data_IF_181610724729
#
_entry.id   IF_181610724729
#
_cell.length_a   1.000
_cell.length_b   1.000
_cell.length_c   1.000
_cell.angle_alpha   90.00
_cell.angle_beta   90.00
_cell.angle_gamma   90.00
#
_symmetry.space_group_name_H-M   'P 1'
#
loop_
_entity.id
_entity.type
_entity.pdbx_description
1 polymer ?
#
# COMPACT_ATOMS: atom_id res chain seq x y z
N UNK A 1 -3.21 -11.90 -14.33
CA UNK A 1 -3.59 -10.81 -13.13
C UNK A 1 -3.37 -11.00 -11.69
N UNK A 2 -3.30 -12.06 -11.67
CA UNK A 2 -2.90 -12.39 -9.92
C UNK A 2 -1.95 -11.91 -9.29
N UNK A 3 -0.81 -12.17 -9.65
CA UNK A 3 0.84 -11.72 -8.88
C UNK A 3 0.76 -10.63 -8.33
N UNK A 4 0.61 -9.53 -9.11
CA UNK A 4 0.83 -7.98 -8.48
C UNK A 4 0.24 -7.88 -7.49
N UNK A 5 -1.29 -8.60 -7.42
CA UNK A 5 -1.91 -7.76 -6.21
C UNK A 5 -1.38 -8.90 -4.43
N UNK A 6 -0.66 -9.53 -4.75
CA UNK A 6 0.24 -10.42 -3.62
C UNK A 6 1.19 -9.59 -2.88
N UNK A 7 2.24 -8.69 -3.93
CA UNK A 7 3.48 -8.32 -4.04
C UNK A 7 2.71 -6.51 -3.24
N UNK A 8 1.67 -6.36 -3.67
CA UNK A 8 1.08 -5.00 -2.91
C UNK A 8 0.96 -5.34 -1.42
N UNK A 9 0.12 -6.21 -1.26
CA UNK A 9 -0.16 -6.62 -0.18
C UNK A 9 0.65 -6.74 0.69
N UNK A 10 1.89 -6.98 0.22
CA UNK A 10 3.22 -7.33 1.11
C UNK A 10 4.05 -5.61 1.34
N UNK A 11 3.56 -5.24 0.68
CA UNK A 11 4.11 -3.44 0.89
C UNK A 11 3.72 -2.98 1.77
N UNK A 12 2.36 -3.07 1.46
CA UNK A 12 1.45 -2.20 2.79
C UNK A 12 0.99 -2.98 3.74
N UNK A 13 1.52 -4.15 4.03
CA UNK A 13 1.50 -4.71 5.17
C UNK A 13 2.34 -4.44 6.35
N UNK A 14 1.89 -3.60 7.77
CA UNK A 14 2.98 -2.92 8.63
C UNK A 14 3.27 -3.33 9.41
N UNK A 15 4.10 -4.62 9.44
CA UNK A 15 4.69 -4.93 9.31
C UNK A 15 6.50 -4.52 9.02
N UNK A 16 5.86 -5.16 7.20
CA UNK A 16 7.21 -4.80 6.55
C UNK A 16 7.60 -3.67 6.28
N UNK A 17 6.77 -2.04 6.70
CA UNK A 17 7.10 -0.65 6.74
C UNK A 17 7.93 -0.94 8.16
N UNK A 18 7.44 -1.06 9.22
CA UNK A 18 8.13 -0.99 10.53
C UNK A 18 9.61 -0.82 10.85
N UNK A 19 10.08 -2.26 9.84
CA UNK A 19 11.30 -2.72 10.17
C UNK A 19 12.01 -2.77 8.90
N UNK A 20 11.91 -1.74 7.90
CA UNK A 20 12.71 -0.67 7.30
C UNK A 20 13.34 0.11 7.63
N UNK A 21 14.98 0.82 7.37
CA UNK A 21 15.49 1.28 8.37
C UNK A 21 14.88 2.89 7.40
N UNK A 22 15.01 3.85 8.32
CA UNK A 22 14.32 5.21 8.59
C UNK A 22 14.94 6.04 7.27
N UNK A 23 15.69 6.15 6.92
CA UNK A 23 16.53 6.29 5.38
C UNK A 23 16.79 5.59 4.15
N UNK A 24 16.00 4.34 4.47
CA UNK A 24 16.16 3.31 2.98
C UNK A 24 15.15 3.90 2.05
N UNK A 25 15.83 4.22 0.53
CA UNK A 25 14.85 4.46 -0.70
C UNK A 25 13.35 3.66 -0.26
N UNK A 26 13.21 2.57 -0.14
CA UNK A 26 11.75 1.82 0.10
C UNK A 26 10.92 2.31 1.15
N UNK A 27 11.44 2.77 1.92
CA UNK A 27 10.68 3.27 3.46
C UNK A 27 10.62 4.61 2.95
N UNK A 28 11.09 5.83 1.97
CA UNK A 28 10.95 7.29 1.59
C UNK A 28 10.02 7.22 0.55
N UNK A 29 9.92 6.08 -0.74
CA UNK A 29 9.25 5.92 -1.63
C UNK A 29 7.60 5.34 -0.81
N UNK A 30 7.89 4.43 0.03
CA UNK A 30 6.72 3.82 0.56
C UNK A 30 5.92 4.99 1.40
N UNK A 31 6.94 5.91 2.13
CA UNK A 31 6.16 6.57 3.22
C UNK A 31 5.73 7.96 2.17
N UNK A 32 6.17 8.71 1.19
CA UNK A 32 5.68 9.20 -0.08
C UNK A 32 4.47 8.46 -0.34
N UNK A 33 4.21 7.48 -1.08
CA UNK A 33 2.86 6.45 -1.48
C UNK A 33 2.26 7.01 0.09
N UNK A 34 2.05 6.65 1.55
CA UNK A 34 1.34 6.63 2.12
C UNK A 34 0.76 7.76 2.35
N UNK A 35 1.88 8.97 2.72
CA UNK A 35 1.37 10.42 2.24
C UNK A 35 0.28 10.96 1.70
N UNK A 36 0.84 10.48 -0.01
CA UNK A 36 0.43 10.98 -0.96
C UNK A 36 -1.16 10.01 -0.82
N UNK A 37 -1.10 8.78 -0.55
CA UNK A 37 -2.62 7.35 -0.76
C UNK A 37 -2.83 8.19 0.95
N UNK A 38 -2.77 8.59 1.59
CA UNK A 38 -3.27 8.98 3.25
C UNK A 38 -3.67 10.23 3.59
N UNK A 39 -3.89 11.26 2.76
CA UNK A 39 -4.10 12.56 2.74
C UNK A 39 -5.19 12.22 1.12
N UNK A 40 -6.09 11.63 1.02
CA UNK A 40 -7.15 11.30 0.07
C UNK A 40 -7.73 12.77 -0.08
N UNK A 41 -6.82 13.25 -1.46
CA UNK A 41 -7.73 13.96 -2.39
C UNK A 41 -8.75 14.48 -2.18
N UNK A 42 -9.17 15.04 -1.88
CA UNK A 42 -10.34 15.73 -1.50
C UNK A 42 -11.03 17.01 -2.37
N UNK A 43 -11.88 16.35 -3.15
CA UNK A 43 -12.42 17.53 -4.25
C UNK A 43 -13.34 18.22 -3.52
N UNK A 44 -14.05 18.78 -3.97
CA UNK A 44 -15.38 19.44 -3.72
C UNK A 44 -16.17 19.93 -4.94
N UNK A 45 -17.74 19.15 -4.85
CA UNK A 45 -18.77 19.03 -5.90
C UNK A 45 -19.23 20.03 -6.07
N UNK A 46 -20.42 21.09 -6.27
CA UNK A 46 -20.41 21.82 -6.28
C UNK A 46 -22.05 21.42 -7.09
N UNK A 47 -23.29 22.09 -6.99
CA UNK A 47 -24.14 21.95 -7.95
C UNK A 47 -24.31 20.88 -8.95
N UNK A 48 -24.25 19.59 -8.38
CA UNK A 48 -24.59 18.29 -9.31
C UNK A 48 -26.10 18.36 -9.65
N UNK A 49 -26.45 17.97 -10.78
CA UNK A 49 -27.65 18.20 -11.11
C UNK A 49 -28.16 16.74 -10.70
N UNK A 50 -28.99 16.00 -9.94
CA UNK A 50 -29.22 14.61 -9.66
C UNK A 50 -30.59 14.74 -9.75
N UNK A 51 -31.57 15.78 -10.47
CA UNK A 51 -32.79 15.66 -10.85
C UNK A 51 -33.39 17.07 -11.04
N UNK A 52 -35.11 16.65 -11.87
CA UNK A 52 -35.58 18.34 -11.77
C UNK A 52 -37.10 17.69 -10.79
N UNK A 53 -37.53 19.02 -10.71
CA UNK A 53 -39.04 18.98 -10.29
C UNK A 53 -39.89 19.06 -11.52
N UNK A 54 -41.15 17.30 -11.48
CA UNK A 54 -41.42 17.28 -12.71
C UNK A 54 -43.02 17.36 -12.37
N UNK A 55 -44.12 17.62 -11.43
CA UNK A 55 -44.96 17.64 -10.76
C UNK A 55 -45.21 18.42 -8.99
N UNK A 56 -46.32 18.90 -8.84
CA UNK A 56 -46.50 19.13 -7.49
C UNK A 56 -46.33 18.36 -6.53
N UNK A 57 -46.69 17.07 -6.79
CA UNK A 57 -46.35 15.59 -6.28
C UNK A 57 -45.02 14.78 -6.06
N UNK A 58 -44.16 15.21 -7.13
CA UNK A 58 -42.69 14.24 -7.13
C UNK A 58 -42.17 14.81 -5.92
N UNK A 59 -41.96 14.34 -4.69
CA UNK A 59 -41.06 14.63 -3.42
C UNK A 59 -40.07 13.42 -3.48
N UNK A 60 -39.60 12.44 -4.35
CA UNK A 60 -38.98 11.21 -4.10
C UNK A 60 -38.01 11.36 -5.06
N UNK A 61 -36.73 11.08 -4.34
CA UNK A 61 -35.53 10.98 -5.77
C UNK A 61 -34.52 10.40 -5.37
N UNK A 62 -33.78 9.28 -5.84
CA UNK A 62 -33.04 8.68 -5.78
C UNK A 62 -32.01 8.35 -7.02
N UNK A 63 -31.03 7.98 -6.98
CA UNK A 63 -29.99 7.79 -7.92
C UNK A 63 -28.32 7.30 -7.29
N UNK A 64 -27.36 7.94 -8.08
CA UNK A 64 -25.92 7.97 -7.47
C UNK A 64 -25.28 8.95 -7.78
N UNK A 65 -24.78 9.18 -7.31
CA UNK A 65 -23.85 10.76 -7.12
C UNK A 65 -22.43 10.30 -8.53
N UNK A 66 -22.00 11.33 -9.10
CA UNK A 66 -21.01 11.35 -10.12
C UNK A 66 -19.38 10.73 -9.75
N UNK A 67 -19.79 11.21 -8.39
CA UNK A 67 -18.29 10.83 -7.91
C UNK A 67 -18.47 10.13 -6.70
N UNK A 68 -17.90 8.73 -6.66
CA UNK A 68 -17.93 7.87 -5.26
C UNK A 68 -17.18 8.24 -4.99
N UNK A 69 -17.49 7.83 -3.07
CA UNK A 69 -16.64 7.62 -1.79
C UNK A 69 -16.68 9.70 -1.23
N UNK A 70 -17.92 9.87 -1.06
CA UNK A 70 -18.33 10.46 -0.42
C UNK A 70 -18.19 10.65 1.00
N UNK A 71 -17.54 11.80 1.60
CA UNK A 71 -17.34 12.20 2.47
C UNK A 71 -18.48 12.72 3.99
N UNK A 72 -18.22 11.68 4.91
CA UNK A 72 -19.56 11.48 5.44
C UNK A 72 -19.74 13.07 6.34
N UNK A 73 -20.84 13.58 6.69
CA UNK A 73 -21.05 15.14 6.94
C UNK A 73 -20.99 16.05 5.86
N UNK A 74 -20.59 15.72 4.73
CA UNK A 74 -20.55 16.91 3.22
C UNK A 74 -21.34 16.74 2.58
N UNK A 75 -22.89 15.59 2.75
CA UNK A 75 -23.48 16.00 1.62
C UNK A 75 -24.75 16.90 2.06
N UNK A 76 -24.84 17.71 1.11
CA UNK A 76 -25.92 18.91 1.27
C UNK A 76 -26.72 18.51 0.22
N UNK A 77 -28.02 18.62 -0.26
CA UNK A 77 -28.96 18.74 -1.12
C UNK A 77 -30.43 19.67 -1.14
N UNK A 78 -29.95 20.34 -2.15
CA UNK A 78 -31.37 22.00 -2.05
C UNK A 78 -31.88 21.42 -3.36
N UNK A 79 -32.88 22.20 -3.27
CA UNK A 79 -34.26 22.50 -4.20
C UNK A 79 -34.96 23.31 -4.00
N UNK A 80 -35.91 23.91 -4.82
CA UNK A 80 -36.44 25.34 -4.74
C UNK A 80 -37.84 24.47 -4.85
N UNK A 81 -38.55 24.46 -3.78
CA UNK A 81 -39.80 23.80 -3.78
C UNK A 81 -41.35 24.65 -4.10
N UNK A 82 -42.24 24.42 -4.04
CA UNK A 82 -43.58 24.99 -4.29
C UNK A 82 -43.90 25.72 -3.61
N UNK A 83 -44.10 27.67 -3.47
CA UNK A 83 -43.54 28.79 -2.45
C UNK A 83 -42.70 29.62 -2.80
N UNK A 84 -42.12 29.00 -3.89
CA UNK A 84 -40.26 29.83 -4.13
C UNK A 84 -39.58 29.80 -2.74
N UNK A 85 -39.54 28.45 -2.12
CA UNK A 85 -38.57 28.52 -0.95
C UNK A 85 -37.78 27.38 -1.26
N UNK A 86 -36.35 27.91 -0.67
CA UNK A 86 -35.62 26.28 -0.76
C UNK A 86 -35.49 25.16 0.40
N UNK A 87 -35.51 23.97 -0.23
CA UNK A 87 -35.72 23.01 1.20
C UNK A 87 -34.13 22.34 1.12
N UNK A 88 -33.52 22.32 2.31
CA UNK A 88 -32.11 21.17 2.11
C UNK A 88 -32.30 20.55 3.45
N UNK A 89 -32.03 19.42 2.37
CA UNK A 89 -31.29 18.18 3.13
C UNK A 89 -30.09 17.99 3.67
N UNK A 90 -29.39 17.84 4.36
CA UNK A 90 -28.31 17.71 5.16
C UNK A 90 -27.83 16.66 5.89
N UNK A 91 -27.03 16.11 5.60
CA UNK A 91 -26.06 14.86 6.07
C UNK A 91 -25.59 14.46 7.23
N UNK A 92 -26.07 13.62 8.16
CA UNK A 92 -25.84 13.24 9.80
C UNK A 92 -24.18 12.49 9.45
N UNK A 93 -23.77 12.47 8.95
CA UNK A 93 -22.98 11.52 9.18
C UNK A 93 -22.53 9.80 9.39
N UNK A 94 -23.96 9.85 9.42
CA UNK A 94 -24.30 8.27 9.92
C UNK A 94 -25.03 7.71 8.49
N UNK A 95 -25.33 8.12 7.40
CA UNK A 95 -26.29 7.43 6.50
C UNK A 95 -27.13 8.47 6.41
N UNK A 96 -27.82 8.73 7.09
CA UNK A 96 -29.00 9.09 6.53
C UNK A 96 -28.56 11.15 6.59
N UNK A 97 -29.94 11.30 6.10
CA UNK A 97 -30.08 13.16 5.70
C UNK A 97 -31.33 13.74 6.51
N UNK A 98 -31.58 14.83 6.66
CA UNK A 98 -32.56 15.60 7.28
C UNK A 98 -32.89 16.99 7.32
N UNK A 99 -33.67 17.11 6.65
CA UNK A 99 -34.01 19.07 6.46
C UNK A 99 -34.77 19.34 7.67
N UNK A 100 -35.07 20.54 7.92
CA UNK A 100 -35.89 21.26 9.26
C UNK A 100 -37.48 21.25 8.69
N UNK A 101 -37.89 21.62 7.26
CA UNK A 101 -39.13 21.58 7.01
C UNK A 101 -39.65 20.03 7.00
N UNK A 102 -38.68 19.16 7.77
CA UNK A 102 -39.41 17.22 7.62
C UNK A 102 -39.09 16.74 6.20
N UNK A 103 -37.99 17.20 5.72
CA UNK A 103 -37.48 16.38 4.72
C UNK A 103 -36.20 15.16 5.05
N UNK A 104 -36.09 14.22 4.23
CA UNK A 104 -35.04 13.34 5.26
C UNK A 104 -34.96 12.04 3.90
N UNK A 105 -33.80 11.43 4.14
CA UNK A 105 -33.35 10.48 3.12
C UNK A 105 -31.98 9.72 3.67
N UNK A 106 -31.22 8.87 2.68
CA UNK A 106 -30.31 8.16 2.88
C UNK A 106 -28.99 8.15 2.42
N UNK A 107 -27.79 8.09 2.28
CA UNK A 107 -26.52 8.06 1.74
C UNK A 107 -25.70 6.45 2.06
N UNK A 108 -25.70 6.13 0.77
CA UNK A 108 -24.05 4.89 0.61
C UNK A 108 -23.12 5.75 0.44
N UNK A 109 -22.20 5.79 1.39
CA UNK A 109 -21.24 6.95 1.30
C UNK A 109 -20.02 6.26 0.17
N UNK A 110 -19.86 5.21 0.25
CA UNK A 110 -18.84 4.26 -0.34
C UNK A 110 -19.40 4.30 -2.11
N UNK A 111 -20.55 3.95 -2.50
CA UNK A 111 -21.15 4.17 -3.49
C UNK A 111 -21.61 5.58 -4.39
N UNK A 112 -21.98 6.61 -3.09
CA UNK A 112 -22.64 7.45 -3.75
C UNK A 112 -23.90 7.00 -3.78
N UNK A 113 -24.96 6.33 -3.43
CA UNK A 113 -26.08 6.06 -3.93
C UNK A 113 -27.03 6.90 -2.66
N UNK A 114 -27.96 7.71 -3.42
CA UNK A 114 -28.72 8.59 -2.46
C UNK A 114 -30.17 7.91 -2.69
N UNK A 115 -31.08 8.05 -1.47
CA UNK A 115 -32.81 8.06 -1.79
C UNK A 115 -33.15 9.16 -0.72
N UNK A 116 -33.87 10.26 -1.15
CA UNK A 116 -34.51 11.75 -0.58
C UNK A 116 -35.92 11.67 -0.81
N UNK A 117 -36.28 12.28 -0.14
CA UNK A 117 -38.15 12.72 0.17
C UNK A 117 -37.96 14.10 1.07
N UNK A 118 -38.43 14.91 -0.03
CA UNK A 118 -38.47 16.45 0.48
C UNK A 118 -40.03 16.55 0.99
N UNK A 119 -40.09 17.57 2.17
CA UNK A 119 -41.02 17.78 2.70
C UNK A 119 -42.30 18.01 1.62
N UNK A 120 -41.88 19.73 0.84
CA UNK A 120 -42.69 20.19 -0.03
C UNK A 120 -41.84 19.63 -1.76
N UNK A 121 -42.73 19.58 -2.73
CA UNK A 121 -42.20 18.81 -4.04
C UNK A 121 -41.00 19.85 -4.65
N UNK A 122 -40.16 19.71 -4.70
CA UNK A 122 -39.34 20.76 -5.81
C UNK A 122 -40.73 20.98 -6.99
N UNK A 123 -40.44 22.14 -7.42
CA UNK A 123 -41.23 23.44 -8.62
C UNK A 123 -41.08 22.55 -9.58
N UNK A 124 -41.88 22.50 -10.30
CA UNK A 124 -41.93 22.04 -11.87
C UNK A 124 -40.81 22.93 -12.72
N UNK A 125 -40.20 22.14 -13.64
CA UNK A 125 -38.83 22.97 -13.87
C UNK A 125 -37.84 23.13 -13.49
N UNK A 126 -37.99 23.33 -12.10
CA UNK A 126 -36.40 23.59 -11.60
C UNK A 126 -35.90 22.32 -11.13
N UNK A 127 -34.43 22.63 -11.01
CA UNK A 127 -33.74 21.65 -10.42
C UNK A 127 -33.50 21.27 -9.05
N UNK A 128 -32.73 19.79 -9.19
CA UNK A 128 -32.34 19.33 -7.97
C UNK A 128 -30.99 19.46 -7.77
N UNK A 129 -30.37 19.51 -6.79
CA UNK A 129 -28.80 20.34 -6.78
C UNK A 129 -28.10 19.12 -5.43
N UNK A 130 -26.97 18.57 -5.75
CA UNK A 130 -26.30 18.28 -4.48
C UNK A 130 -25.09 18.93 -4.52
N UNK A 131 -24.09 19.41 -3.59
CA UNK A 131 -23.21 19.89 -3.09
C UNK A 131 -22.55 18.53 -2.00
N UNK A 132 -21.30 18.43 -2.42
CA UNK A 132 -20.50 17.08 -1.21
C UNK A 132 -19.04 17.40 -1.70
N UNK A 133 -18.10 16.60 -0.77
CA UNK A 133 -16.59 16.72 -0.54
C UNK A 133 -16.72 14.98 -1.06
N UNK A 134 -16.09 14.99 -2.35
CA UNK A 134 -15.84 13.34 -2.78
C UNK A 134 -14.11 13.31 -2.08
N UNK A 135 -14.04 11.71 -2.13
CA UNK A 135 -12.66 11.31 -2.12
C UNK A 135 -12.62 10.54 -3.38
N UNK A 136 -10.98 10.80 -3.81
CA UNK A 136 -11.06 10.16 -5.35
C UNK A 136 -10.94 8.84 -5.03
N UNK A 137 -11.57 7.98 -6.30
CA UNK A 137 -11.76 6.53 -5.63
C UNK A 137 -10.27 6.09 -6.05
N UNK A 138 -9.72 5.19 -5.36
CA UNK A 138 -8.60 4.50 -5.08
C UNK A 138 -8.41 3.82 -6.65
N UNK A 139 -9.12 3.64 -7.27
CA UNK A 139 -9.06 3.33 -8.83
C UNK A 139 -8.32 4.41 -9.64
N UNK A 140 -8.87 5.45 -9.13
CA UNK A 140 -8.10 6.70 -10.23
C UNK A 140 -6.61 7.13 -9.47
N UNK A 141 -6.73 7.25 -8.16
CA UNK A 141 -5.61 7.99 -7.82
C UNK A 141 -4.69 6.61 -7.63
N UNK A 142 -4.83 5.37 -8.13
CA UNK A 142 -4.27 4.23 -8.14
C UNK A 142 -3.54 3.92 -9.67
N UNK A 143 -4.48 4.76 -10.93
CA UNK A 143 -3.83 5.02 -11.95
C UNK A 143 -2.72 6.38 -11.99
N UNK A 144 -3.02 7.26 -10.88
CA UNK A 144 -2.67 8.55 -11.52
C UNK A 144 -1.41 8.96 -10.13
N UNK A 145 -1.59 8.39 -8.90
CA UNK A 145 -0.19 8.47 -8.18
C UNK A 145 -0.16 7.30 -7.52
N UNK A 146 -0.07 5.99 -7.51
CA UNK A 146 0.31 4.79 -7.53
C UNK A 146 1.10 3.89 -8.53
N UNK A 147 1.73 4.93 -9.66
CA UNK A 147 2.19 4.83 -10.17
C UNK A 147 3.62 4.21 -10.84
N UNK A 148 4.66 4.63 -9.74
CA UNK A 148 5.87 4.23 -9.26
C UNK A 148 6.42 2.75 -9.25
N UNK A 149 5.65 1.79 -9.85
CA UNK A 149 5.91 0.51 -10.30
C UNK A 149 5.00 0.35 -11.70
N UNK A 150 4.47 1.27 -11.98
CA UNK A 150 3.43 1.18 -13.67
C UNK A 150 4.38 2.22 -14.63
N UNK A 151 4.79 3.55 -14.20
CA UNK A 151 5.66 4.15 -14.78
C UNK A 151 6.95 3.48 -15.07
N UNK A 152 7.65 2.23 -14.11
CA UNK A 152 8.46 1.53 -14.40
C UNK A 152 8.25 0.84 -16.03
N UNK A 153 6.85 0.74 -16.58
CA UNK A 153 6.58 0.11 -17.46
C UNK A 153 6.29 1.34 -18.70
N UNK A 154 6.54 2.23 -18.28
CA UNK A 154 6.85 4.09 -18.71
C UNK A 154 8.37 4.48 -18.96
N UNK A 155 9.51 3.81 -18.21
CA UNK A 155 10.82 3.71 -18.18
C UNK A 155 11.17 3.35 -19.74
N UNK A 156 10.91 2.16 -20.40
CA UNK A 156 10.44 2.40 -21.70
C UNK A 156 10.70 3.07 -22.90
N UNK A 157 9.91 4.37 -22.50
CA UNK A 157 9.40 5.54 -23.55
C UNK A 157 9.58 6.58 -22.61
N UNK A 158 10.25 6.82 -21.01
CA UNK A 158 10.83 8.00 -20.66
C UNK A 158 11.97 8.91 -21.13
N UNK A 159 12.57 9.94 -20.99
CA UNK A 159 13.45 10.43 -21.67
C UNK A 159 13.66 11.78 -20.88
N UNK A 160 15.19 12.43 -20.82
CA UNK A 160 15.32 13.67 -20.65
C UNK A 160 15.08 13.82 -19.28
N UNK A 161 14.50 14.66 -18.77
CA UNK A 161 14.23 15.20 -17.13
C UNK A 161 13.63 13.68 -16.45
N UNK A 162 12.82 13.37 -17.18
CA UNK A 162 11.63 12.20 -16.50
C UNK A 162 12.69 10.80 -16.27
N UNK A 163 13.47 10.33 -16.98
CA UNK A 163 14.81 9.58 -16.67
C UNK A 163 15.49 10.37 -15.75
N UNK A 164 16.21 11.16 -15.30
CA UNK A 164 16.46 11.47 -14.25
C UNK A 164 15.92 11.61 -12.71
N UNK A 165 14.52 12.03 -12.84
CA UNK A 165 13.61 11.82 -11.88
C UNK A 165 13.84 10.67 -11.04
N UNK A 166 13.95 9.62 -12.35
CA UNK A 166 13.70 7.85 -12.57
C UNK A 166 14.75 7.70 -11.47
N UNK A 167 16.22 7.81 -11.96
CA UNK A 167 17.16 7.68 -10.89
C UNK A 167 17.45 8.56 -9.62
N UNK A 168 17.31 9.51 -9.85
CA UNK A 168 16.91 10.22 -8.32
C UNK A 168 16.10 9.10 -7.42
N UNK A 169 15.03 9.23 -7.59
CA UNK A 169 14.38 8.13 -7.25
C UNK A 169 14.58 6.72 -6.37
N UNK A 170 15.48 5.92 -7.55
CA UNK A 170 16.28 4.76 -7.18
C UNK A 170 17.71 5.05 -7.14
N UNK A 171 18.04 6.27 -6.52
CA UNK A 171 19.67 6.71 -6.35
C UNK A 171 20.95 6.09 -7.16
N UNK A 172 20.36 6.20 -8.41
CA UNK A 172 21.03 5.65 -9.53
C UNK A 172 21.09 6.86 -10.52
N UNK A 173 21.59 8.05 -10.32
CA UNK A 173 21.89 9.47 -11.22
C UNK A 173 22.36 8.73 -12.43
N UNK A 174 22.33 9.57 -13.79
CA UNK A 174 22.61 9.87 -14.73
C UNK A 174 24.37 10.27 -14.78
N UNK A 175 24.90 9.49 -15.87
CA UNK A 175 26.76 9.12 -15.82
C UNK A 175 26.88 10.85 -16.94
N UNK A 176 28.21 11.38 -16.43
CA UNK A 176 28.32 12.35 -17.46
C UNK A 176 28.50 11.84 -19.04
N UNK A 177 27.25 12.60 -20.01
CA UNK A 177 27.93 11.97 -20.94
C UNK A 177 26.92 11.05 -21.54
N UNK A 178 26.01 10.15 -20.90
CA UNK A 178 24.92 8.75 -20.87
C UNK A 178 23.88 9.20 -21.81
N UNK A 179 23.81 8.65 -23.07
CA UNK A 179 22.52 8.73 -23.52
C UNK A 179 21.02 8.08 -22.53
N UNK A 180 20.09 8.72 -23.32
CA UNK A 180 18.74 8.06 -22.65
C UNK A 180 18.72 6.56 -22.59
N UNK A 181 19.07 6.10 -23.91
CA UNK A 181 19.23 4.20 -24.39
C UNK A 181 19.58 3.64 -23.24
N UNK A 182 20.62 4.24 -23.00
CA UNK A 182 21.98 3.29 -21.92
C UNK A 182 21.20 3.50 -20.67
N UNK A 183 21.00 4.92 -20.16
CA UNK A 183 20.24 5.31 -18.89
C UNK A 183 18.86 4.44 -18.78
N UNK A 184 18.41 4.53 -19.32
CA UNK A 184 16.84 3.73 -19.24
C UNK A 184 17.25 2.12 -19.05
N UNK A 185 18.50 1.61 -19.65
CA UNK A 185 18.55 0.16 -19.62
C UNK A 185 19.06 0.19 -18.45
N UNK A 186 19.86 0.87 -17.80
CA UNK A 186 20.42 1.32 -16.47
C UNK A 186 19.27 0.64 -15.32
N UNK A 187 18.87 1.41 -14.86
CA UNK A 187 17.35 1.43 -14.53
C UNK A 187 16.47 0.45 -14.78
N UNK A 188 16.02 -0.29 -15.70
CA UNK A 188 15.67 -0.92 -16.17
C UNK A 188 16.42 -2.48 -14.88
N UNK A 189 17.50 -2.37 -15.41
CA UNK A 189 18.64 -3.42 -14.69
C UNK A 189 18.27 -3.35 -13.23
N UNK A 190 18.37 -2.10 -12.83
CA UNK A 190 17.87 -2.50 -11.24
C UNK A 190 17.08 -2.62 -10.89
N UNK A 191 15.97 -2.34 -11.10
CA UNK A 191 14.31 -2.73 -11.12
C UNK A 191 13.99 -3.98 -11.61
N UNK A 192 14.62 -4.84 -12.59
CA UNK A 192 14.55 -6.06 -12.53
C UNK A 192 15.67 -6.77 -11.61
N UNK A 193 16.52 -6.13 -11.32
CA UNK A 193 17.24 -6.72 -10.00
C UNK A 193 16.64 -6.80 -8.85
N UNK A 194 15.96 -6.03 -8.35
CA UNK A 194 15.59 -5.82 -7.07
C UNK A 194 14.02 -6.18 -7.01
N UNK A 195 13.58 -6.32 -8.21
CA UNK A 195 11.86 -7.59 -8.46
C UNK A 195 12.55 -9.22 -8.12
N UNK A 196 13.54 -9.46 -9.01
CA UNK A 196 14.34 -10.30 -8.30
C UNK A 196 14.83 -10.31 -7.27
N UNK A 197 15.67 -9.43 -6.50
CA UNK A 197 15.91 -9.48 -5.02
C UNK A 197 15.13 -10.19 -4.12
N UNK A 198 13.60 -9.80 -4.81
CA UNK A 198 12.58 -9.87 -3.99
C UNK A 198 12.03 -10.84 -3.66
N UNK A 199 12.25 -12.68 -4.47
CA UNK A 199 12.32 -13.62 -4.31
C UNK A 199 13.47 -14.15 -3.63
N UNK A 200 12.37 -15.25 -2.64
CA UNK A 200 13.01 -16.20 -1.70
C UNK A 200 13.88 -17.47 -2.65
N UNK A 201 13.30 -17.21 -4.24
CA UNK A 201 14.18 -18.33 -4.67
C UNK A 201 15.15 -17.51 -5.33
N UNK A 202 15.38 -16.07 -5.71
CA UNK A 202 16.64 -15.75 -6.61
C UNK A 202 17.50 -15.86 -5.38
N UNK A 203 17.30 -15.77 -3.61
CA UNK A 203 17.83 -15.51 -2.64
C UNK A 203 19.11 -16.83 -2.23
N UNK A 204 17.77 -17.76 -2.42
CA UNK A 204 18.61 -19.43 -2.43
C UNK A 204 19.03 -19.86 -3.39
N UNK A 205 19.13 -19.25 -4.84
CA UNK A 205 19.90 -19.44 -5.94
C UNK A 205 21.27 -18.61 -6.20
N UNK A 206 21.01 -17.90 -5.20
CA UNK A 206 22.39 -16.93 -5.30
C UNK A 206 23.80 -17.03 -3.80
N UNK A 207 22.73 -17.96 -2.72
CA UNK A 207 23.50 -18.88 -1.54
C UNK A 207 24.09 -19.98 -2.24
N UNK A 208 23.21 -20.70 -2.84
CA UNK A 208 23.71 -22.03 -3.81
C UNK A 208 24.90 -21.57 -4.91
N UNK A 209 24.94 -20.69 -4.94
CA UNK A 209 26.43 -20.34 -5.97
C UNK A 209 27.37 -19.93 -5.58
N UNK A 210 27.05 -20.00 -4.00
CA UNK A 210 28.74 -20.18 -2.75
C UNK A 210 28.97 -21.19 -2.26
N UNK A 211 27.83 -22.00 -1.87
CA UNK A 211 28.07 -23.18 -1.40
C UNK A 211 27.69 -24.53 -1.81
N UNK A 212 27.25 -24.41 -3.12
CA UNK A 212 26.73 -25.27 -4.03
C UNK A 212 25.77 -26.70 -3.93
N UNK A 213 24.88 -25.69 -3.04
CA UNK A 213 23.68 -26.36 -2.05
C UNK A 213 22.90 -25.63 -1.79
N UNK A 214 21.55 -25.89 -2.15
CA UNK A 214 20.41 -25.17 -1.64
C UNK A 214 20.32 -24.72 -0.42
N UNK A 215 19.95 -23.41 0.41
CA UNK A 215 19.73 -23.62 1.55
C UNK A 215 18.34 -23.94 2.04
N UNK A 216 17.93 -23.99 3.42
CA UNK A 216 16.66 -23.96 3.89
C UNK A 216 16.15 -22.15 4.16
N UNK A 217 14.73 -21.71 3.67
CA UNK A 217 14.76 -20.54 4.16
C UNK A 217 14.00 -20.95 5.60
N UNK A 218 13.50 -20.73 6.92
CA UNK A 218 12.44 -21.03 7.98
C UNK A 218 12.39 -19.78 8.32
N UNK A 219 10.54 -19.43 8.07
CA UNK A 219 10.57 -18.07 8.72
C UNK A 219 10.21 -18.42 10.13
N UNK A 220 10.52 -17.43 11.41
CA UNK A 220 10.29 -17.94 12.57
C UNK A 220 9.45 -18.19 13.09
N UNK A 221 7.91 -17.56 12.50
CA UNK A 221 6.79 -17.34 12.94
C UNK A 221 6.34 -19.32 12.66
N UNK A 222 6.79 -19.83 11.81
CA UNK A 222 6.50 -21.02 11.37
C UNK A 222 6.96 -22.14 12.16
N UNK A 223 8.10 -21.78 13.01
CA UNK A 223 8.78 -22.60 14.25
C UNK A 223 8.32 -22.34 15.64
N UNK A 224 7.02 -21.64 15.83
CA UNK A 224 6.13 -20.87 16.86
C UNK A 224 5.03 -20.45 16.42
N UNK A 225 4.08 -21.47 16.15
CA UNK A 225 2.77 -21.13 15.73
C UNK A 225 1.96 -20.22 17.10
N UNK A 226 2.48 -20.54 18.24
CA UNK A 226 2.41 -19.47 19.41
C UNK A 226 2.86 -17.90 19.34
N UNK A 227 3.06 -17.54 18.34
CA UNK A 227 4.17 -16.42 18.44
C UNK A 227 3.11 -15.05 18.98
N UNK A 228 3.18 -14.30 19.63
CA UNK A 228 4.73 -14.23 20.29
C UNK A 228 4.11 -14.56 21.53
N UNK A 229 5.07 -15.86 21.64
CA UNK A 229 5.33 -16.85 22.70
C UNK A 229 5.54 -16.08 24.15
N UNK A 230 4.45 -15.97 25.39
CA UNK A 230 4.43 -16.32 26.39
C UNK A 230 5.44 -17.02 27.29
N UNK A 231 6.71 -16.41 27.51
CA UNK A 231 7.96 -16.78 28.20
C UNK A 231 8.07 -16.09 29.45
N UNK A 232 7.57 -17.74 29.91
CA UNK A 232 8.34 -17.65 31.72
C UNK A 232 9.21 -17.54 31.91
N UNK A 233 9.72 -16.47 32.69
CA UNK A 233 10.71 -16.52 32.61
C UNK A 233 11.42 -17.72 33.63
N UNK A 234 12.75 -18.20 33.82
CA UNK A 234 13.66 -19.04 34.00
C UNK A 234 13.22 -20.54 33.57
N UNK A 235 14.33 -20.93 33.36
CA UNK A 235 15.26 -22.37 33.21
C UNK A 235 15.90 -23.49 32.17
N UNK A 236 15.39 -22.79 31.48
CA UNK A 236 16.10 -23.88 29.98
C UNK A 236 17.52 -23.28 29.96
N UNK A 237 18.64 -24.14 30.21
CA UNK A 237 19.78 -24.07 30.17
C UNK A 237 20.81 -23.89 27.89
N UNK A 238 19.32 -24.38 27.05
CA UNK A 238 19.82 -24.58 25.69
C UNK A 238 18.68 -23.39 24.49
N UNK A 239 18.43 -22.41 25.64
CA UNK A 239 17.77 -21.51 25.01
C UNK A 239 19.12 -20.16 25.16
N UNK A 240 19.51 -20.21 23.87
CA UNK A 240 20.07 -18.41 23.72
C UNK A 240 19.17 -17.23 23.56
N UNK A 241 18.99 -16.49 23.98
CA UNK A 241 18.50 -15.50 24.13
C UNK A 241 18.59 -14.17 22.75
N UNK A 242 18.21 -14.04 21.95
CA UNK A 242 17.88 -13.12 21.05
C UNK A 242 17.22 -12.32 21.98
N UNK A 243 17.87 -11.07 21.95
CA UNK A 243 17.09 -9.85 22.90
C UNK A 243 15.62 -9.65 22.15
N UNK A 244 14.96 -8.97 22.23
CA UNK A 244 13.77 -8.50 21.50
C UNK A 244 13.98 -7.16 20.59
N UNK A 245 14.98 -6.78 20.65
CA UNK A 245 15.58 -6.13 19.71
C UNK A 245 16.71 -6.25 18.63
N UNK A 246 16.71 -7.66 18.88
CA UNK A 246 17.31 -8.48 17.77
C UNK A 246 16.27 -9.30 17.16
N UNK A 247 15.47 -9.43 16.97
CA UNK A 247 14.15 -10.12 16.32
C UNK A 247 15.20 -10.62 14.63
N UNK A 248 15.63 -11.35 14.07
CA UNK A 248 15.59 -12.38 13.00
C UNK A 248 14.56 -11.96 12.35
N UNK A 249 14.05 -12.06 10.96
CA UNK A 249 12.64 -12.22 10.01
C UNK A 249 12.66 -14.14 9.50
N UNK A 250 14.18 -14.37 10.10
CA UNK A 250 13.93 -16.18 8.97
C UNK A 250 15.12 -16.20 9.62
N UNK A 251 15.42 -17.92 9.84
CA UNK A 251 16.76 -18.52 9.53
C UNK A 251 17.53 -18.95 8.04
N UNK A 252 18.19 -19.05 7.98
CA UNK A 252 19.35 -18.99 6.57
C UNK A 252 19.96 -20.55 7.05
N UNK A 253 19.40 -21.54 6.74
CA UNK A 253 19.95 -22.91 7.20
C UNK A 253 20.45 -23.25 6.18
N UNK A 254 22.35 -23.49 6.74
CA UNK A 254 23.13 -23.89 5.51
C UNK A 254 23.29 -25.18 5.80
N UNK A 255 24.11 -25.73 4.79
CA UNK A 255 24.71 -27.15 5.54
C UNK A 255 25.99 -26.94 6.66
N UNK A 256 26.00 -27.99 7.30
CA UNK A 256 27.08 -28.28 8.05
C UNK A 256 28.23 -28.43 7.59
N UNK A 257 29.52 -28.14 7.83
CA UNK A 257 30.96 -28.00 7.63
C UNK A 257 31.59 -26.65 6.15
N UNK A 258 30.43 -25.84 6.51
CA UNK A 258 31.28 -24.49 5.71
C UNK A 258 32.14 -23.87 6.56
N UNK A 259 33.10 -23.73 5.30
CA UNK A 259 34.26 -22.93 5.47
C UNK A 259 34.17 -21.34 5.85
N UNK A 260 35.50 -20.58 6.87
CA UNK A 260 34.82 -19.30 7.46
C UNK A 260 34.77 -18.18 6.15
N UNK A 261 35.64 -18.58 5.14
CA UNK A 261 35.43 -17.74 3.93
C UNK A 261 34.02 -17.93 3.24
N UNK A 262 33.52 -19.06 3.30
CA UNK A 262 31.98 -19.08 2.58
C UNK A 262 30.96 -18.72 3.81
N UNK A 263 31.02 -19.08 4.79
CA UNK A 263 30.12 -18.77 5.41
C UNK A 263 30.92 -16.57 5.49
N UNK A 264 31.50 -15.66 5.21
CA UNK A 264 31.22 -14.57 5.23
C UNK A 264 30.72 -14.29 3.73
N UNK A 265 31.21 -15.21 2.85
CA UNK A 265 30.89 -14.60 1.60
C UNK A 265 28.78 -14.80 1.21
N UNK A 266 28.51 -16.45 2.30
CA UNK A 266 27.03 -16.20 2.36
C UNK A 266 26.60 -14.78 2.69
N UNK A 267 27.24 -14.47 4.44
CA UNK A 267 26.72 -13.09 4.89
C UNK A 267 26.78 -11.99 3.86
N UNK A 268 28.04 -11.80 3.15
CA UNK A 268 27.85 -10.60 2.59
C UNK A 268 26.64 -10.35 1.33
N UNK A 269 26.63 -12.22 0.60
CA UNK A 269 25.82 -11.89 -0.17
C UNK A 269 23.84 -11.82 0.61
N UNK A 270 23.65 -12.07 1.44
CA UNK A 270 22.59 -11.90 2.64
C UNK A 270 22.48 -10.41 2.65
N UNK A 271 23.32 -9.45 2.97
CA UNK A 271 23.30 -7.94 3.16
C UNK A 271 23.39 -7.32 1.90
N UNK A 272 23.86 -7.98 0.75
CA UNK A 272 23.91 -6.89 0.09
C UNK A 272 22.52 -7.25 -0.87
N UNK A 273 21.40 -8.24 -0.66
CA UNK A 273 19.92 -8.15 -0.79
C UNK A 273 19.52 -6.69 -0.26
N UNK A 274 18.67 -5.33 -1.24
CA UNK A 274 18.78 -4.36 -1.11
C UNK A 274 17.17 -4.41 -0.49
N UNK A 275 16.56 -5.76 -0.26
CA UNK A 275 15.36 -5.83 0.64
C UNK A 275 15.31 -7.31 1.33
N UNK A 276 16.61 -7.92 1.19
CA UNK A 276 16.48 -8.64 2.22
C UNK A 276 15.82 -8.15 3.57
N UNK A 277 15.71 -9.10 4.30
CA UNK A 277 15.43 -9.39 5.73
C UNK A 277 16.74 -7.87 6.75
N UNK A 278 16.02 -7.15 7.51
CA UNK A 278 16.86 -5.73 8.33
C UNK A 278 17.72 -7.22 9.28
N UNK A 279 17.55 -8.47 9.30
CA UNK A 279 17.88 -8.94 10.19
C UNK A 279 17.87 -10.54 10.20
N UNK A 280 18.78 -11.54 9.60
CA UNK A 280 18.87 -13.05 9.47
C UNK A 280 20.00 -13.32 10.78
N UNK A 281 19.61 -14.98 10.73
CA UNK A 281 20.82 -15.65 11.90
C UNK A 281 20.71 -16.78 10.46
N UNK A 282 22.52 -16.88 10.11
CA UNK A 282 22.82 -18.01 9.11
C UNK A 282 22.92 -19.16 10.22
N UNK A 283 22.38 -20.84 10.53
CA UNK A 283 22.40 -21.71 10.97
C UNK A 283 22.57 -22.55 10.62
N UNK A 284 23.18 -23.56 10.71
CA UNK A 284 23.49 -24.79 10.29
C UNK A 284 22.47 -25.81 10.79
N UNK A 285 21.84 -26.66 9.49
CA UNK A 285 20.57 -27.62 9.84
C UNK A 285 20.40 -28.39 11.23
N UNK A 286 19.62 -28.89 11.79
CA UNK A 286 19.54 -28.82 13.20
C UNK A 286 19.87 -30.55 13.83
N UNK A 287 20.83 -30.10 14.68
CA UNK A 287 21.18 -31.43 15.13
C UNK A 287 20.16 -31.97 16.50
N UNK A 288 19.27 -33.01 16.43
CA UNK A 288 18.59 -33.39 17.16
C UNK A 288 17.47 -32.14 17.63
N UNK A 289 17.15 -31.73 16.78
CA UNK A 289 15.92 -30.53 16.86
C UNK A 289 16.98 -29.03 17.42
N UNK A 290 17.82 -29.02 17.52
CA UNK A 290 18.81 -27.53 18.07
C UNK A 290 19.53 -27.07 16.87
N UNK A 291 19.26 -26.09 16.34
CA UNK A 291 19.74 -25.09 15.01
C UNK A 291 21.32 -24.47 15.93
N UNK A 292 22.68 -24.82 14.69
CA UNK A 292 23.63 -24.26 15.39
C UNK A 292 23.61 -22.49 15.28
N UNK A 293 23.93 -21.88 15.55
CA UNK A 293 24.16 -20.36 15.19
C UNK A 293 25.48 -20.13 15.00
N UNK A 294 25.61 -19.87 13.40
CA UNK A 294 26.82 -19.66 12.89
C UNK A 294 26.91 -18.25 12.11
N UNK A 295 26.64 -17.34 12.29
CA UNK A 295 26.56 -16.08 12.06
C UNK A 295 25.20 -15.02 11.92
N UNK A 296 25.46 -13.67 12.72
CA UNK A 296 24.08 -12.96 12.38
C UNK A 296 24.53 -11.93 11.60
N UNK A 297 23.13 -11.37 10.69
CA UNK A 297 23.25 -10.65 9.62
C UNK A 297 22.54 -9.62 9.37
N UNK A 298 23.12 -8.42 9.84
CA UNK A 298 21.88 -7.29 9.38
C UNK A 298 23.11 -6.44 9.38
#
# INVERSE_FOLDING_TARGET
MGRFKYAFNVLLNRKTFRDLEEESPLRKLLSTIRSELGERLEEEIEDEEIGQGASSEKKTFSGTLTHQGVKPGSLIIHAVVIGDTTETLSDNSDGTLTSPEGGSGTIDYVRGIYAITFHSAPKEGEGVFADYTGYYSTKEFVSDGLNPVYDACFIPYASGEDLDSWGETLELPRSPGEVDASYRSRLLAELRDFTASLTVKAFMDRVFEIISQHPSIIPLWALSPDWPLGWDEESSPWSTWVAWNNLADFLLVVPAGLNESQINSVAQAVSNIKFGPSRSLIVTGPVSGVYTLIKEVG
#
